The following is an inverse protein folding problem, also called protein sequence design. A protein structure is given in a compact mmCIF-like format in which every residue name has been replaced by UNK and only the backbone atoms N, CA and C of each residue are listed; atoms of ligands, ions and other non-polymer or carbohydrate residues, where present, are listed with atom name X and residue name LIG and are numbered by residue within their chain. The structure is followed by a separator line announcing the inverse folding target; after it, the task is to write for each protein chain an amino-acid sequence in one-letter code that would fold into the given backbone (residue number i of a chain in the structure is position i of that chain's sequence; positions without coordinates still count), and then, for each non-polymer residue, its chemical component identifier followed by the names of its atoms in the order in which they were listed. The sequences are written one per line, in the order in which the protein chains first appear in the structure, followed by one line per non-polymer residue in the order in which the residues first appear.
data_IF_525339973460
#
_entry.id   IF_525339973460
#
_cell.length_a   1.000
_cell.length_b   1.000
_cell.length_c   1.000
_cell.angle_alpha   90.00
_cell.angle_beta   90.00
_cell.angle_gamma   90.00
#
_symmetry.space_group_name_H-M   'P 1'
#
loop_
_entity.id
_entity.type
_entity.pdbx_description
1 polymer ?
#
# COMPACT_ATOMS: atom_id res chain seq x y z
N UNK A 1 5.23 -7.69 -0.44
CA UNK A 1 5.02 -8.23 -1.93
C UNK A 1 6.43 -8.92 -2.01
N UNK A 2 6.50 -10.25 -2.84
CA UNK A 2 8.29 -10.27 -3.85
C UNK A 2 8.70 -9.03 -4.01
N UNK A 3 8.47 -8.04 -5.22
CA UNK A 3 8.88 -6.67 -5.19
C UNK A 3 9.30 -5.63 -4.56
N UNK A 4 8.91 -5.54 -3.62
CA UNK A 4 9.59 -4.88 -2.30
C UNK A 4 10.44 -5.60 -1.34
N UNK A 5 10.13 -6.87 -1.43
CA UNK A 5 11.13 -7.86 -0.59
C UNK A 5 12.71 -7.79 -1.09
N UNK A 6 12.09 -7.82 -2.93
CA UNK A 6 13.51 -7.96 -3.08
C UNK A 6 14.07 -6.50 -3.51
N UNK A 7 13.45 -5.32 -3.20
CA UNK A 7 13.88 -4.20 -2.77
C UNK A 7 14.65 -3.36 -1.95
N UNK A 8 14.14 -4.47 -0.76
CA UNK A 8 14.72 -4.51 0.50
C UNK A 8 16.45 -5.40 0.43
N UNK A 9 15.95 -6.48 -0.22
CA UNK A 9 17.29 -7.19 -0.20
C UNK A 9 18.53 -6.65 -1.16
N UNK A 10 18.16 -5.89 -2.19
CA UNK A 10 19.04 -5.08 -3.01
C UNK A 10 19.69 -4.30 -2.20
N UNK A 11 19.05 -3.61 -0.97
CA UNK A 11 19.81 -2.44 -0.22
C UNK A 11 20.76 -3.56 1.05
N UNK A 12 20.89 -4.73 1.05
CA UNK A 12 20.83 -5.55 1.92
C UNK A 12 20.74 -5.60 3.27
N UNK A 13 19.06 -5.58 3.15
CA UNK A 13 18.09 -5.63 4.68
C UNK A 13 17.72 -6.68 4.60
N UNK A 14 17.97 -8.17 3.75
CA UNK A 14 17.38 -9.42 3.74
C UNK A 14 17.52 -9.92 5.37
N UNK A 15 18.37 -9.87 6.46
CA UNK A 15 18.84 -10.39 7.18
C UNK A 15 17.88 -9.49 8.06
N UNK A 16 17.79 -8.22 8.55
CA UNK A 16 17.07 -7.51 9.30
C UNK A 16 15.53 -7.38 9.19
N UNK A 17 15.02 -7.75 7.98
CA UNK A 17 13.63 -7.92 7.62
C UNK A 17 13.93 -9.20 8.26
N UNK A 18 14.01 -10.24 8.18
CA UNK A 18 13.79 -11.82 8.35
C UNK A 18 13.35 -11.85 9.78
N UNK A 19 14.26 -11.06 10.52
CA UNK A 19 13.60 -10.80 12.05
C UNK A 19 12.63 -10.14 12.63
N UNK A 20 12.21 -9.35 11.54
CA UNK A 20 10.75 -8.39 12.09
C UNK A 20 9.68 -9.45 12.53
N UNK A 21 8.27 -9.34 13.14
CA UNK A 21 7.43 -9.59 13.12
C UNK A 21 6.77 -9.56 11.70
N UNK A 22 6.35 -11.05 11.22
CA UNK A 22 5.88 -11.23 9.92
C UNK A 22 4.88 -12.86 10.08
N UNK A 23 4.47 -12.56 8.85
CA UNK A 23 3.82 -13.91 8.37
C UNK A 23 3.91 -13.97 7.24
N UNK A 24 4.09 -15.44 6.93
CA UNK A 24 3.90 -15.65 5.17
C UNK A 24 2.91 -15.87 4.89
N UNK A 25 2.05 -15.53 3.67
CA UNK A 25 0.81 -16.01 3.40
C UNK A 25 1.19 -16.73 1.99
N UNK A 26 0.30 -17.92 2.39
CA UNK A 26 0.17 -19.44 1.45
C UNK A 26 -0.89 -19.34 0.88
N UNK A 27 -2.12 -18.73 0.89
CA UNK A 27 -3.44 -18.58 0.20
C UNK A 27 -4.26 -17.88 0.39
N UNK A 28 -5.55 -18.02 -0.15
CA UNK A 28 -6.89 -17.22 -0.19
C UNK A 28 -7.74 -18.43 0.10
N UNK A 29 -8.89 -18.45 1.32
CA UNK A 29 -9.59 -18.75 0.88
C UNK A 29 -11.03 -17.79 0.04
N UNK A 30 -11.83 -17.99 -0.50
CA UNK A 30 -12.80 -17.11 -1.14
C UNK A 30 -14.09 -17.60 -0.66
N UNK A 31 -14.87 -16.31 -0.08
CA UNK A 31 -16.30 -17.30 0.46
C UNK A 31 -17.52 -16.21 -0.17
N UNK A 32 -18.93 -16.53 -0.82
CA UNK A 32 -19.62 -15.59 -1.20
C UNK A 32 -20.25 -15.95 -0.57
N UNK A 33 -20.74 -14.96 1.11
CA UNK A 33 -21.79 -15.15 2.18
C UNK A 33 -21.11 -16.89 2.92
N UNK A 34 -21.88 -17.37 2.87
CA UNK A 34 -21.57 -18.54 3.63
C UNK A 34 -20.80 -20.09 3.10
N UNK A 35 -21.12 -19.35 1.51
CA UNK A 35 -20.51 -20.58 0.78
C UNK A 35 -19.02 -20.64 -0.16
N UNK A 36 -18.48 -21.46 0.55
CA UNK A 36 -16.56 -21.91 0.06
C UNK A 36 -17.27 -21.76 -1.77
N UNK A 37 -16.01 -21.00 -1.97
CA UNK A 37 -15.94 -20.66 -3.77
C UNK A 37 -15.07 -21.54 -3.99
N UNK A 38 -14.06 -21.03 -3.81
CA UNK A 38 -12.55 -21.25 -3.91
C UNK A 38 -11.74 -21.01 -2.95
N UNK A 39 -10.16 -21.72 -2.72
CA UNK A 39 -8.67 -21.97 -2.25
C UNK A 39 -7.96 -21.65 -3.23
N UNK A 40 -7.83 -20.11 -3.29
CA UNK A 40 -6.56 -20.04 -4.07
C UNK A 40 -5.05 -19.80 -3.32
N UNK A 41 -4.47 -20.17 -4.34
CA UNK A 41 -3.05 -20.32 -4.04
C UNK A 41 -2.08 -20.42 -5.16
N UNK A 42 -2.40 -18.61 -5.79
CA UNK A 42 -1.07 -18.22 -7.12
C UNK A 42 0.42 -18.89 -6.50
N UNK A 43 0.75 -19.20 -7.79
CA UNK A 43 2.45 -19.82 -7.41
C UNK A 43 3.18 -18.83 -6.91
N UNK A 44 3.05 -17.35 -6.77
CA UNK A 44 4.03 -16.54 -6.17
C UNK A 44 3.82 -16.21 -4.65
N UNK A 45 2.74 -17.40 -4.31
CA UNK A 45 2.55 -16.94 -2.85
C UNK A 45 3.21 -18.34 -2.32
N UNK A 46 4.03 -19.38 -3.04
CA UNK A 46 4.63 -20.52 -3.09
C UNK A 46 6.25 -20.21 -3.50
N UNK A 47 6.71 -19.11 -4.31
CA UNK A 47 7.61 -18.74 -4.08
C UNK A 47 8.18 -18.11 -2.83
N UNK A 48 9.90 -17.95 -2.95
CA UNK A 48 10.57 -17.46 -1.99
C UNK A 48 11.28 -16.39 -2.69
N UNK A 49 10.69 -15.30 -2.06
CA UNK A 49 10.24 -14.69 -0.45
C UNK A 49 8.64 -15.10 -0.32
N UNK A 50 8.22 -15.54 -1.26
CA UNK A 50 6.41 -14.99 -1.25
C UNK A 50 6.02 -13.99 -0.87
N UNK A 51 5.02 -14.30 -0.63
CA UNK A 51 4.00 -13.00 0.09
C UNK A 51 4.27 -12.72 1.47
N UNK A 52 4.91 -11.89 2.10
CA UNK A 52 4.55 -11.74 3.72
C UNK A 52 3.84 -10.40 4.02
N UNK A 53 3.27 -11.05 4.89
CA UNK A 53 2.45 -9.61 5.86
C UNK A 53 3.68 -9.12 7.05
N UNK A 54 4.15 -8.23 7.06
CA UNK A 54 5.70 -7.65 7.54
C UNK A 54 4.60 -6.34 8.77
N UNK A 55 5.38 -6.60 9.86
CA UNK A 55 4.69 -5.36 10.99
C UNK A 55 5.40 -4.07 10.38
N UNK A 56 4.92 -3.23 9.61
CA UNK A 56 5.22 -1.97 9.09
C UNK A 56 5.64 -0.89 10.04
N UNK A 57 5.45 -1.09 11.66
CA UNK A 57 5.84 -0.01 12.35
C UNK A 57 7.10 -0.59 12.24
N UNK A 58 7.60 -1.84 12.70
CA UNK A 58 9.06 -2.51 13.32
C UNK A 58 10.14 -2.50 11.87
N UNK A 59 9.00 -2.27 10.39
CA UNK A 59 9.95 -2.20 9.36
C UNK A 59 10.74 -0.48 9.41
N UNK A 60 9.45 0.31 9.59
CA UNK A 60 10.01 1.90 9.71
C UNK A 60 11.12 2.14 10.59
N UNK A 61 10.85 1.52 12.15
CA UNK A 61 11.98 1.63 13.19
C UNK A 61 13.65 1.04 12.64
N UNK A 62 13.33 0.19 11.73
CA UNK A 62 14.21 -0.99 11.09
C UNK A 62 15.28 -0.10 10.37
N UNK A 63 14.48 0.28 9.37
CA UNK A 63 14.85 0.92 7.88
C UNK A 63 15.73 2.61 8.90
N UNK A 64 15.08 3.38 9.98
CA UNK A 64 15.55 4.33 10.71
C UNK A 64 17.18 4.14 11.28
N UNK A 65 16.82 2.94 11.70
CA UNK A 65 18.20 2.10 12.86
C UNK A 65 19.20 2.17 11.78
N UNK A 66 19.08 1.39 10.61
CA UNK A 66 20.13 1.56 9.88
C UNK A 66 20.42 2.77 8.80
N UNK A 67 20.03 4.03 8.83
CA UNK A 67 19.95 4.91 8.17
C UNK A 67 20.74 5.61 9.33
N UNK A 68 20.68 5.23 10.70
CA UNK A 68 21.55 5.95 11.78
C UNK A 68 23.17 5.94 11.96
N UNK A 69 23.11 4.64 11.77
CA UNK A 69 24.44 3.89 11.49
C UNK A 69 25.54 4.81 10.54
N UNK A 70 25.02 5.00 9.68
CA UNK A 70 25.70 6.86 9.19
C UNK A 70 26.18 7.74 9.87
N UNK A 71 27.15 8.50 10.08
CA UNK A 71 27.37 9.61 10.52
C UNK A 71 27.02 10.66 10.00
N UNK A 72 26.58 10.59 8.91
CA UNK A 72 26.02 11.77 7.67
C UNK A 72 24.43 11.85 7.62
N UNK A 73 23.89 10.82 8.56
CA UNK A 73 22.40 10.85 8.57
C UNK A 73 22.17 11.41 9.58
N UNK A 74 20.97 12.25 9.82
CA UNK A 74 20.16 12.94 10.73
C UNK A 74 18.92 12.54 10.65
N UNK A 75 18.25 12.53 11.75
CA UNK A 75 16.38 12.34 12.12
C UNK A 75 16.07 13.05 12.83
N UNK A 76 14.98 13.74 12.23
CA UNK A 76 14.05 14.73 13.03
C UNK A 76 12.90 14.37 13.51
N UNK A 77 13.07 13.16 14.84
CA UNK A 77 11.79 12.64 15.02
C UNK A 77 11.01 13.80 16.14
N UNK A 78 9.51 13.77 15.36
CA UNK A 78 9.00 14.65 15.69
C UNK A 78 8.64 16.38 15.26
N UNK A 79 9.14 16.08 14.66
CA UNK A 79 9.21 17.68 13.30
C UNK A 79 8.30 17.23 12.34
N UNK A 80 7.46 18.44 11.83
CA UNK A 80 6.89 18.17 11.09
C UNK A 80 7.16 19.52 9.97
N UNK A 81 7.36 18.92 8.72
CA UNK A 81 7.53 19.80 8.04
C UNK A 81 6.12 20.64 7.39
N UNK A 82 6.08 22.13 7.25
CA UNK A 82 5.17 23.56 6.88
C UNK A 82 5.31 24.22 6.16
N UNK A 83 6.46 23.51 4.87
CA UNK A 83 6.50 24.30 4.20
C UNK A 83 7.81 24.29 3.23
N UNK A 84 8.16 25.28 2.87
CA UNK A 84 9.13 25.17 1.04
C UNK A 84 10.52 26.29 1.91
N UNK A 85 11.84 26.36 1.88
CA UNK A 85 12.44 27.43 1.01
C UNK A 85 12.48 27.30 -0.40
N UNK A 86 12.48 28.58 -0.54
CA UNK A 86 12.67 28.89 -2.16
C UNK A 86 13.64 30.14 -2.16
N UNK A 87 14.40 29.78 -3.47
CA UNK A 87 15.12 30.75 -3.95
C UNK A 87 14.99 30.95 -5.28
N UNK A 88 15.16 31.96 -6.10
CA UNK A 88 14.87 32.35 -7.81
C UNK A 88 14.56 31.34 -7.89
N UNK A 89 12.97 30.60 -7.80
CA UNK A 89 12.44 30.13 -8.82
C UNK A 89 12.70 28.62 -8.46
N UNK A 90 13.85 28.23 -7.48
CA UNK A 90 13.98 26.69 -6.99
C UNK A 90 14.10 26.11 -5.64
N UNK A 91 13.27 25.49 -5.00
CA UNK A 91 13.26 24.67 -4.06
C UNK A 91 14.63 24.67 -3.40
N UNK A 92 14.66 25.04 -1.92
CA UNK A 92 16.50 25.13 -1.87
C UNK A 92 16.51 24.49 -0.27
N UNK A 93 15.22 24.17 0.32
CA UNK A 93 14.77 23.38 1.62
C UNK A 93 13.24 23.62 1.75
N UNK A 94 13.18 22.84 3.21
CA UNK A 94 11.93 22.90 4.03
C UNK A 94 11.96 23.71 5.14
N UNK A 95 10.83 24.13 5.56
CA UNK A 95 10.54 24.70 7.10
C UNK A 95 9.89 23.38 7.76
N UNK A 96 10.33 23.43 9.58
CA UNK A 96 9.91 22.26 9.62
C UNK A 96 9.96 23.02 11.09
N UNK A 97 8.48 22.25 12.22
CA UNK A 97 8.56 22.81 13.37
C UNK A 97 8.26 21.42 14.07
N UNK A 98 8.47 21.85 15.54
CA UNK A 98 7.95 21.41 16.70
C UNK A 98 7.67 21.83 17.97
N UNK A 99 6.45 22.07 18.83
CA UNK A 99 6.05 22.88 19.47
C UNK A 99 5.88 23.86 18.91
N UNK A 100 6.71 25.36 19.56
CA UNK A 100 6.84 26.26 19.09
C UNK A 100 7.99 26.79 18.52
N UNK A 101 8.89 25.38 18.51
CA UNK A 101 10.32 25.85 17.68
C UNK A 101 10.02 25.40 16.06
N UNK A 102 10.44 26.98 15.48
CA UNK A 102 10.68 26.71 13.94
C UNK A 102 12.19 26.53 13.13
N UNK A 103 12.44 25.77 12.51
CA UNK A 103 13.99 25.88 11.45
C UNK A 103 13.60 25.63 10.24
N UNK A 104 14.46 26.39 9.40
CA UNK A 104 14.98 26.04 7.73
C UNK A 104 16.38 24.90 8.21
N UNK A 105 15.70 23.95 6.75
CA UNK A 105 16.63 23.54 6.86
C UNK A 105 16.99 23.40 5.10
N UNK A 106 18.37 24.09 4.98
CA UNK A 106 18.55 24.10 3.51
C UNK A 106 19.20 22.89 2.80
N UNK A 107 19.11 22.41 1.84
CA UNK A 107 19.76 21.19 0.65
C UNK A 107 19.73 21.57 -0.56
N UNK A 108 20.99 21.26 -1.24
CA UNK A 108 21.01 20.84 -2.91
C UNK A 108 19.58 20.24 -3.61
N UNK A 109 18.95 19.10 -2.53
CA UNK A 109 18.12 18.87 -3.36
C UNK A 109 17.26 18.73 -2.24
N UNK A 110 15.92 18.34 -2.50
CA UNK A 110 14.73 18.45 -1.55
C UNK A 110 13.57 16.89 -1.81
N UNK A 111 13.61 15.80 -1.56
CA UNK A 111 13.08 14.53 -1.56
C UNK A 111 11.27 14.89 -0.77
N UNK A 112 10.61 14.79 -1.38
CA UNK A 112 9.21 14.87 -0.72
C UNK A 112 8.36 13.29 -0.96
N UNK A 113 9.04 12.35 0.42
CA UNK A 113 8.45 11.07 0.53
C UNK A 113 6.99 11.08 1.54
N UNK A 114 6.09 12.56 1.99
CA UNK A 114 5.77 12.61 2.93
C UNK A 114 4.28 12.29 2.83
N UNK A 115 3.81 10.97 1.95
CA UNK A 115 2.62 10.83 1.48
C UNK A 115 1.34 10.90 1.26
N UNK A 116 0.48 11.00 1.77
CA UNK A 116 -0.90 11.35 0.67
C UNK A 116 -1.05 12.79 1.04
N UNK A 117 -0.93 13.31 2.30
CA UNK A 117 -1.38 14.66 2.42
C UNK A 117 -0.53 15.52 2.59
N UNK A 118 1.22 14.86 1.45
CA UNK A 118 2.12 16.02 1.24
C UNK A 118 1.56 17.52 1.28
N UNK A 119 3.17 17.81 2.00
CA UNK A 119 3.09 19.50 2.05
C UNK A 119 3.66 19.54 1.13
N UNK A 120 4.74 18.92 0.51
CA UNK A 120 5.11 19.49 -0.96
C UNK A 120 4.46 20.23 -1.92
N UNK A 121 3.36 19.14 -2.17
CA UNK A 121 2.13 19.16 -2.78
C UNK A 121 0.72 20.37 -2.78
N UNK A 122 1.04 20.92 -1.66
CA UNK A 122 0.21 21.73 -1.27
C UNK A 122 0.90 22.74 -1.78
N UNK A 123 2.17 23.32 -1.66
CA UNK A 123 2.14 24.14 -1.99
C UNK A 123 2.93 24.65 -3.41
N UNK A 124 3.29 23.06 -3.92
CA UNK A 124 3.77 23.55 -5.25
C UNK A 124 2.47 22.92 -6.83
N UNK A 125 1.18 22.71 -5.82
CA UNK A 125 -0.07 22.71 -6.82
C UNK A 125 0.09 21.85 -7.56
N UNK A 126 0.91 21.06 -7.95
CA UNK A 126 1.08 20.01 -9.77
C UNK A 126 0.01 19.67 -9.85
N UNK A 127 -0.44 19.67 -11.22
CA UNK A 127 -1.18 18.68 -11.68
C UNK A 127 -1.63 17.42 -11.33
N UNK A 128 -2.45 16.83 -10.93
CA UNK A 128 -3.27 15.76 -10.77
C UNK A 128 -4.12 15.22 -11.28
N UNK A 129 -3.79 13.43 -11.68
CA UNK A 129 -4.84 12.33 -12.30
C UNK A 129 -5.26 11.79 -10.93
N UNK A 130 -6.83 11.48 -10.94
CA UNK A 130 -7.20 11.24 -9.78
C UNK A 130 -8.10 10.21 -10.58
N UNK A 131 -7.64 9.09 -9.56
CA UNK A 131 -9.23 8.02 -9.87
C UNK A 131 -10.13 8.00 -9.18
N UNK A 132 -11.19 7.74 -9.58
CA UNK A 132 -12.77 7.93 -8.78
C UNK A 132 -12.58 6.57 -7.56
N UNK A 133 -12.46 6.44 -6.23
CA UNK A 133 -12.75 5.43 -5.88
C UNK A 133 -14.10 5.45 -5.38
N UNK A 134 -14.69 3.88 -5.33
CA UNK A 134 -16.30 3.47 -5.03
C UNK A 134 -15.82 3.23 -3.76
N UNK A 135 -15.06 2.77 -2.70
CA UNK A 135 -14.93 1.59 -1.48
C UNK A 135 -14.06 2.90 -0.64
N UNK A 136 -14.30 2.78 0.82
CA UNK A 136 -13.81 2.77 1.78
C UNK A 136 -13.56 1.73 2.51
N UNK A 137 -12.61 1.31 3.54
CA UNK A 137 -11.76 0.26 4.45
C UNK A 137 -12.00 0.70 5.45
N UNK A 138 -12.70 -0.19 6.39
CA UNK A 138 -12.72 -0.35 8.10
C UNK A 138 -11.91 -1.40 8.47
N UNK A 139 -10.68 -0.82 8.86
CA UNK A 139 -9.94 -1.42 9.44
C UNK A 139 -9.51 -1.87 10.95
N UNK A 140 -9.67 -3.20 11.37
CA UNK A 140 -9.29 -3.52 12.88
C UNK A 140 -9.11 -5.25 13.25
N UNK A 141 -8.33 -5.36 14.40
CA UNK A 141 -7.97 -6.62 14.23
C UNK A 141 -8.80 -7.54 15.75
N UNK A 142 -8.26 -9.00 15.06
CA UNK A 142 -8.89 -9.79 15.76
C UNK A 142 -8.03 -10.82 16.18
N UNK A 143 -8.40 -11.77 17.43
CA UNK A 143 -7.41 -12.87 17.54
C UNK A 143 -7.72 -14.15 16.10
N UNK A 144 -6.74 -14.51 15.94
CA UNK A 144 -7.20 -15.79 14.78
C UNK A 144 -7.80 -16.60 15.33
N UNK A 145 -9.05 -17.27 14.36
CA UNK A 145 -9.72 -18.40 15.29
C UNK A 145 -8.90 -19.77 14.61
N UNK A 146 -9.36 -20.49 15.25
CA UNK A 146 -8.90 -22.08 15.08
C UNK A 146 -8.82 -22.78 13.80
N UNK A 147 -10.25 -22.71 13.69
CA UNK A 147 -10.60 -22.73 12.03
C UNK A 147 -9.76 -22.10 10.98
N UNK A 148 -9.34 -21.27 11.12
CA UNK A 148 -8.21 -20.79 10.15
C UNK A 148 -7.09 -21.13 10.01
N UNK A 149 -6.56 -21.83 9.13
CA UNK A 149 -4.81 -22.49 8.98
C UNK A 149 -4.07 -21.18 9.45
N UNK A 150 -3.14 -20.97 9.35
CA UNK A 150 -1.73 -20.52 9.70
C UNK A 150 -1.23 -19.42 8.58
N UNK A 151 -1.52 -18.61 8.05
CA UNK A 151 -1.11 -18.32 6.71
C UNK A 151 -2.10 -18.23 5.66
N UNK A 152 -3.46 -18.73 6.03
CA UNK A 152 -4.30 -18.26 4.81
C UNK A 152 -4.99 -17.35 4.73
N UNK A 153 -5.24 -16.71 4.22
CA UNK A 153 -6.41 -15.43 4.20
C UNK A 153 -7.36 -15.70 3.75
N UNK A 154 -8.75 -15.49 4.20
CA UNK A 154 -10.11 -15.03 4.12
C UNK A 154 -10.80 -14.00 3.22
N UNK A 155 -11.28 -14.31 2.52
CA UNK A 155 -12.01 -13.38 2.17
C UNK A 155 -13.31 -13.32 1.42
N UNK A 156 -14.24 -12.55 1.86
CA UNK A 156 -15.61 -12.98 1.72
C UNK A 156 -16.33 -11.83 1.08
N UNK A 157 -17.20 -12.27 -0.03
CA UNK A 157 -17.94 -11.59 -0.82
C UNK A 157 -19.40 -11.48 -0.61
N UNK A 158 -20.53 -10.71 -0.29
CA UNK A 158 -21.45 -10.86 -0.35
C UNK A 158 -22.02 -9.07 -1.49
N UNK A 159 -23.32 -9.13 -2.21
CA UNK A 159 -23.86 -8.00 -2.81
C UNK A 159 -23.23 -6.45 -2.12
N UNK A 160 -22.70 -5.92 -3.01
CA UNK A 160 -22.63 -4.59 -2.11
C UNK A 160 -21.41 -4.11 -0.92
N UNK A 161 -20.71 -5.52 -0.44
CA UNK A 161 -19.93 -5.60 0.59
C UNK A 161 -18.69 -6.70 0.79
N UNK A 162 -17.65 -6.29 1.01
CA UNK A 162 -16.91 -7.46 1.20
C UNK A 162 -15.44 -7.17 2.53
N UNK A 163 -15.44 -8.39 3.34
CA UNK A 163 -14.19 -8.67 4.26
C UNK A 163 -13.46 -9.32 3.78
N UNK A 164 -12.04 -8.92 4.04
CA UNK A 164 -11.19 -9.45 3.93
C UNK A 164 -10.10 -9.72 4.81
N UNK A 165 -9.97 -10.65 5.58
CA UNK A 165 -9.39 -11.31 6.46
C UNK A 165 -7.71 -12.03 6.38
N UNK A 166 -6.57 -11.70 6.86
CA UNK A 166 -5.16 -11.94 6.55
C UNK A 166 -4.42 -12.33 8.21
N UNK A 167 -4.15 -13.32 8.18
CA UNK A 167 -3.00 -13.59 9.66
C UNK A 167 -1.71 -12.18 9.37
N UNK A 168 -1.76 -12.09 10.56
CA UNK A 168 -0.54 -11.16 10.85
C UNK A 168 0.14 -11.47 11.75
N UNK A 169 1.40 -11.01 12.32
CA UNK A 169 2.04 -11.52 13.29
C UNK A 169 1.08 -11.59 15.29
N UNK A 170 1.75 -12.60 15.94
CA UNK A 170 0.84 -11.84 17.30
C UNK A 170 -0.33 -12.79 17.33
N UNK A 171 -0.59 -14.00 16.26
CA UNK A 171 -1.68 -15.05 16.07
C UNK A 171 -2.63 -14.17 16.01
N UNK A 172 -2.88 -12.88 15.13
CA UNK A 172 -3.87 -12.04 14.79
C UNK A 172 -4.66 -12.35 13.09
N UNK A 173 -5.66 -11.71 13.03
CA UNK A 173 -5.87 -10.99 11.78
C UNK A 173 -6.25 -9.72 11.91
N UNK A 174 -5.39 -9.04 10.53
CA UNK A 174 -5.70 -8.06 10.64
C UNK A 174 -7.78 -7.97 9.52
N UNK A 175 -8.38 -7.04 9.70
CA UNK A 175 -9.58 -7.66 8.87
C UNK A 175 -9.95 -6.19 8.40
N UNK A 176 -10.21 -5.86 7.46
CA UNK A 176 -10.48 -5.17 6.14
C UNK A 176 -11.75 -5.30 6.01
N UNK A 177 -13.21 -4.74 6.47
CA UNK A 177 -14.52 -4.29 5.89
C UNK A 177 -14.30 -3.20 4.87
N UNK A 178 -14.98 -3.87 3.66
CA UNK A 178 -15.12 -2.83 2.11
C UNK A 178 -16.54 -2.37 2.53
N UNK A 179 -16.65 -1.05 2.74
CA UNK A 179 -17.88 -0.23 2.64
C UNK A 179 -17.98 0.54 1.33
N UNK A 180 -18.97 1.11 0.76
CA UNK A 180 -18.99 1.80 0.04
C UNK A 180 -18.63 3.29 0.07
N UNK A 181 -18.26 4.32 -0.74
CA UNK A 181 -17.44 5.04 -0.53
C UNK A 181 -17.82 6.52 0.35
N UNK A 182 -17.36 7.27 1.58
CA UNK A 182 -18.33 7.96 1.87
C UNK A 182 -19.69 7.08 3.24
N UNK A 183 -19.84 6.20 3.10
CA UNK A 183 -21.19 5.65 4.21
C UNK A 183 -20.68 5.31 5.72
N UNK A 184 -19.60 5.45 5.81
CA UNK A 184 -19.06 5.12 7.55
C UNK A 184 -19.81 6.09 8.09
N UNK A 185 -19.68 7.30 7.96
CA UNK A 185 -20.56 8.31 9.00
C UNK A 185 -22.16 8.24 9.21
N UNK A 186 -22.69 7.24 8.23
CA UNK A 186 -23.90 7.10 8.11
C UNK A 186 -24.10 6.01 8.90
N UNK A 187 -23.82 4.68 8.31
CA UNK A 187 -23.33 3.56 8.96
C UNK A 187 -22.89 3.83 10.75
N UNK A 188 -22.38 4.73 11.49
CA UNK A 188 -21.85 4.73 12.31
C UNK A 188 -23.24 5.55 12.92
N UNK A 189 -23.83 6.34 12.83
CA UNK A 189 -24.79 7.30 13.32
C UNK A 189 -26.14 6.22 13.23
N UNK A 190 -26.24 5.69 13.12
CA UNK A 190 -26.95 4.21 13.35
C UNK A 190 -26.45 3.47 14.26
N UNK A 191 -25.45 3.07 14.74
CA UNK A 191 -25.03 2.83 16.29
C UNK A 191 -24.05 1.66 15.90
N UNK A 192 -23.34 0.71 17.12
CA UNK A 192 -22.51 0.57 16.76
C UNK A 192 -23.42 -0.66 16.21
N UNK A 193 -24.33 -1.45 17.14
CA UNK A 193 -25.34 -2.83 16.69
C UNK A 193 -25.09 -2.90 15.40
N UNK A 194 -25.76 -1.47 15.04
CA UNK A 194 -26.34 -1.97 13.58
C UNK A 194 -25.00 -2.52 12.08
N UNK A 195 -23.65 -1.11 12.64
CA UNK A 195 -22.36 -1.59 11.57
C UNK A 195 -22.21 -2.81 12.15
N UNK A 196 -21.96 -3.35 13.71
CA UNK A 196 -21.72 -4.56 13.45
C UNK A 196 -22.45 -5.92 12.70
N UNK A 197 -23.85 -6.01 13.03
CA UNK A 197 -24.58 -6.71 12.19
C UNK A 197 -24.78 -6.58 10.71
N UNK A 198 -24.39 -5.59 9.96
CA UNK A 198 -24.20 -5.41 8.52
C UNK A 198 -22.63 -5.90 8.55
N UNK A 199 -22.09 -5.92 9.41
CA UNK A 199 -20.39 -6.71 9.15
C UNK A 199 -20.39 -8.46 9.41
N UNK A 200 -21.36 -8.64 10.21
CA UNK A 200 -21.33 -9.92 10.52
C UNK A 200 -22.34 -10.70 9.21
N UNK A 201 -23.49 -9.90 8.67
CA UNK A 201 -23.83 -10.48 7.44
C UNK A 201 -23.33 -10.79 5.80
N UNK A 202 -21.84 -10.21 6.57
CA UNK A 202 -21.16 -10.44 5.05
C UNK A 202 -20.04 -11.14 4.94
N UNK A 203 -19.91 -12.26 6.18
CA UNK A 203 -19.44 -12.97 6.50
C UNK A 203 -19.84 -14.44 6.51
N UNK A 204 -18.91 -15.78 6.45
CA UNK A 204 -19.36 -16.56 6.56
C UNK A 204 -19.68 -17.22 8.19
N UNK A 205 -20.73 -17.80 8.73
CA UNK A 205 -21.33 -18.45 9.57
C UNK A 205 -20.59 -18.68 10.61
N UNK A 206 -19.06 -18.90 11.12
CA UNK A 206 -18.15 -19.33 11.49
C UNK A 206 -17.40 -18.82 12.02
N UNK A 207 -17.14 -17.23 10.90
CA UNK A 207 -16.20 -16.77 11.14
C UNK A 207 -17.16 -15.49 11.66
N UNK A 208 -18.47 -14.91 11.36
CA UNK A 208 -19.48 -14.03 12.11
C UNK A 208 -19.69 -14.74 14.06
N UNK A 209 -19.50 -15.47 13.67
CA UNK A 209 -19.70 -16.31 15.26
C UNK A 209 -18.41 -15.86 16.75
N UNK A 210 -17.59 -16.00 15.78
CA UNK A 210 -16.11 -15.49 15.78
C UNK A 210 -16.19 -14.17 16.21
N UNK A 211 -16.55 -13.53 15.13
CA UNK A 211 -16.59 -11.77 15.54
C UNK A 211 -17.40 -11.12 16.41
N UNK A 212 -18.56 -11.75 16.82
CA UNK A 212 -19.61 -11.87 17.71
C UNK A 212 -18.53 -12.09 19.27
N UNK A 213 -17.97 -13.12 19.59
CA UNK A 213 -17.09 -13.58 20.66
C UNK A 213 -16.00 -11.98 21.04
N UNK A 214 -15.43 -11.57 19.60
CA UNK A 214 -14.25 -10.90 19.81
C UNK A 214 -15.31 -9.38 19.64
N UNK A 215 -16.14 -8.69 19.66
CA UNK A 215 -16.58 -7.69 18.86
C UNK A 215 -16.12 -6.33 20.07
N UNK A 216 -15.66 -6.73 21.23
CA UNK A 216 -14.94 -5.68 22.06
C UNK A 216 -13.75 -5.08 21.32
N UNK A 217 -12.85 -5.96 20.72
CA UNK A 217 -11.42 -5.70 20.18
C UNK A 217 -11.78 -4.95 18.47
N UNK A 218 -13.06 -5.69 17.83
CA UNK A 218 -13.58 -4.75 16.98
C UNK A 218 -13.77 -3.41 16.96
N UNK A 219 -13.58 -2.53 18.10
CA UNK A 219 -13.64 -1.44 18.85
C UNK A 219 -12.44 -0.39 17.93
N UNK A 220 -11.50 -0.91 17.82
CA UNK A 220 -10.28 -0.22 17.73
C UNK A 220 -9.88 -0.14 16.18
N UNK A 221 -11.13 0.60 15.89
CA UNK A 221 -10.80 0.77 14.16
C UNK A 221 -10.27 1.63 14.03
N UNK A 222 -10.03 1.91 12.52
CA UNK A 222 -9.76 3.25 11.50
C UNK A 222 -10.47 3.08 10.84
N UNK A 223 -10.66 4.01 9.72
CA UNK A 223 -11.39 4.47 8.87
C UNK A 223 -10.33 4.57 7.67
N UNK A 224 -10.26 4.08 6.52
CA UNK A 224 -9.40 4.04 5.25
C UNK A 224 -9.66 4.86 4.20
N UNK A 225 -9.84 6.39 4.32
CA UNK A 225 -10.87 7.14 3.21
C UNK A 225 -9.85 6.93 2.08
N UNK A 226 -10.08 5.55 1.17
CA UNK A 226 -9.25 5.46 0.08
C UNK A 226 -9.37 6.49 -1.32
N UNK A 227 -7.58 6.62 -1.08
CA UNK A 227 -7.39 7.74 -2.54
C UNK A 227 -6.79 6.73 -3.45
N UNK A 228 -6.78 7.48 -4.77
CA UNK A 228 -5.72 6.70 -6.19
C UNK A 228 -5.59 8.11 -6.96
N UNK A 229 -4.50 8.50 -6.75
CA UNK A 229 -4.15 9.50 -7.83
C UNK A 229 -2.54 9.68 -8.05
N UNK A 230 -2.59 10.00 -8.98
CA UNK A 230 -0.67 10.43 -9.57
C UNK A 230 -0.63 11.46 -9.91
N UNK A 231 0.66 12.35 -9.90
CA UNK A 231 0.96 13.62 -9.79
C UNK A 231 1.21 13.57 -11.91
N UNK A 232 1.47 14.34 -12.43
CA UNK A 232 1.15 14.50 -14.05
C UNK A 232 3.39 14.99 -14.01
N UNK A 233 3.22 15.60 -13.12
CA UNK A 233 4.68 15.68 -13.10
C UNK A 233 5.33 15.87 -11.72
N UNK A 234 6.14 14.53 -11.02
CA UNK A 234 6.48 14.39 -9.77
C UNK A 234 7.31 15.22 -9.09
N UNK A 235 7.96 16.35 -10.03
CA UNK A 235 9.36 16.95 -9.71
C UNK A 235 8.64 18.54 -10.54
N UNK A 236 9.64 19.42 -9.45
CA UNK A 236 9.96 20.63 -9.94
C UNK A 236 11.32 21.22 -9.86
N UNK A 237 11.75 22.37 -9.78
CA UNK A 237 13.43 23.01 -9.80
C UNK A 237 13.58 22.60 -8.31
N UNK A 238 14.86 21.88 -7.70
CA UNK A 238 15.19 21.04 -6.67
C UNK A 238 14.46 20.64 -5.97
N UNK A 239 13.22 20.29 -6.06
CA UNK A 239 12.14 19.13 -5.29
C UNK A 239 12.03 17.82 -6.15
N UNK A 240 12.01 16.78 -5.82
CA UNK A 240 11.13 15.37 -5.98
C UNK A 240 10.02 14.64 -5.31
N UNK A 241 9.02 14.56 -5.60
CA UNK A 241 8.51 14.05 -4.92
C UNK A 241 8.02 12.02 -5.16
N UNK A 242 8.33 11.38 -4.28
CA UNK A 242 8.14 9.98 -4.48
C UNK A 242 7.12 8.98 -3.43
N UNK A 243 6.84 7.54 -3.98
CA UNK A 243 5.99 7.23 -3.18
C UNK A 243 4.32 8.23 -2.81
N UNK A 244 3.36 7.80 -2.15
CA UNK A 244 2.47 8.11 -2.08
C UNK A 244 2.47 10.10 -2.19
N UNK A 245 3.19 10.54 -1.60
CA UNK A 245 3.56 11.84 -2.13
C UNK A 245 3.43 12.29 -3.98
N UNK A 246 3.74 11.30 -4.62
CA UNK A 246 3.82 11.04 -6.40
C UNK A 246 2.51 10.44 -6.58
N UNK A 247 2.05 9.60 -6.15
CA UNK A 247 1.11 8.32 -6.61
C UNK A 247 0.76 7.39 -5.19
N UNK A 248 0.00 7.91 -4.95
CA UNK A 248 -0.95 7.67 -4.17
C UNK A 248 -1.93 6.26 -4.10
N UNK A 249 -1.78 5.21 -4.08
CA UNK A 249 -2.09 3.89 -4.55
C UNK A 249 -3.57 3.44 -4.13
N UNK A 250 -4.59 2.95 -4.43
CA UNK A 250 -5.33 2.01 -3.29
C UNK A 250 -5.12 1.01 -2.69
N UNK A 251 -5.53 0.53 -2.12
CA UNK A 251 -5.31 -0.60 -0.69
C UNK A 251 -5.22 -1.96 -1.44
N UNK A 252 -5.88 -2.19 -2.62
CA UNK A 252 -6.06 -3.24 -3.37
C UNK A 252 -4.30 -3.43 -4.40
N UNK A 253 -4.32 -4.79 -3.73
CA UNK A 253 -3.32 -5.74 -4.04
C UNK A 253 -2.25 -5.31 -3.19
N UNK A 254 -2.30 -4.57 -2.12
CA UNK A 254 -1.18 -3.78 -1.40
C UNK A 254 0.27 -3.66 -1.72
N UNK A 255 0.05 -2.61 -2.59
CA UNK A 255 1.51 -2.41 -3.38
C UNK A 255 1.91 -0.65 -3.03
N UNK A 256 1.46 -0.08 -2.42
CA UNK A 256 1.89 1.09 -1.73
C UNK A 256 3.20 1.79 -1.20
N UNK A 257 3.31 0.58 -0.32
CA UNK A 257 4.87 0.17 0.14
C UNK A 257 5.80 -0.71 -0.66
N UNK A 258 5.93 -1.14 -1.29
CA UNK A 258 6.13 -1.84 -2.48
C UNK A 258 6.65 -1.03 -3.88
N UNK A 259 5.79 -0.37 -4.10
CA UNK A 259 6.37 1.17 -4.98
C UNK A 259 7.47 1.76 -4.34
N UNK A 260 6.74 2.57 -3.64
CA UNK A 260 7.67 3.27 -2.53
C UNK A 260 9.21 2.97 -2.11
N UNK A 261 9.72 2.02 -2.05
CA UNK A 261 10.40 1.13 -1.79
C UNK A 261 11.26 0.81 -3.53
N UNK A 262 10.80 0.83 -4.07
CA UNK A 262 11.14 0.48 -5.53
C UNK A 262 11.61 1.68 -6.70
N UNK A 263 10.61 2.96 -5.89
CA UNK A 263 11.16 4.25 -6.26
C UNK A 263 12.32 4.69 -5.27
N UNK A 264 12.70 4.56 -4.65
CA UNK A 264 13.83 4.81 -3.52
C UNK A 264 15.12 3.99 -4.46
N UNK A 265 14.88 2.80 -4.68
CA UNK A 265 16.13 2.42 -6.01
C UNK A 265 16.45 3.01 -6.94
N UNK A 266 15.12 3.53 -7.54
CA UNK A 266 15.28 4.09 -8.71
C UNK A 266 16.08 5.63 -8.61
N UNK A 267 15.45 6.09 -7.53
CA UNK A 267 16.18 7.80 -6.79
C UNK A 267 17.66 7.51 -6.65
N UNK A 268 18.10 6.68 -6.05
CA UNK A 268 19.13 6.31 -5.77
C UNK A 268 20.15 5.82 -6.95
N UNK A 269 20.01 5.65 -7.91
CA UNK A 269 20.80 5.21 -9.58
C UNK A 269 20.37 6.29 -10.05
N UNK A 270 19.79 7.18 -9.96
CA UNK A 270 19.54 8.15 -10.67
C UNK A 270 20.49 9.64 -10.42
N UNK A 271 20.01 9.81 -8.77
CA UNK A 271 20.95 10.93 -8.15
C UNK A 271 22.07 10.88 -7.65
N UNK A 272 22.79 9.40 -7.15
CA UNK A 272 23.54 9.52 -6.25
C UNK A 272 25.35 9.62 -7.40
N UNK A 273 24.91 9.52 -8.67
CA UNK A 273 25.73 9.63 -9.61
C UNK A 273 26.55 10.78 -9.99
N UNK A 274 25.01 11.66 -10.09
CA UNK A 274 24.69 13.30 -9.80
C UNK A 274 25.64 13.97 -9.19
N UNK A 275 25.31 13.77 -7.92
CA UNK A 275 25.66 14.28 -6.59
C UNK A 275 27.15 14.04 -6.13
N UNK A 276 27.42 12.63 -6.45
CA UNK A 276 29.02 12.67 -6.43
C UNK A 276 30.48 13.04 -7.61
N UNK A 277 29.10 13.88 -8.27
CA UNK A 277 29.67 14.55 -9.50
C UNK A 277 29.61 16.01 -9.42
N UNK A 278 29.36 16.67 -10.21
CA UNK A 278 28.84 17.89 -10.43
C UNK A 278 27.57 18.02 -9.71
N UNK A 279 27.73 18.27 -8.49
CA UNK A 279 26.44 18.91 -7.94
C UNK A 279 25.78 20.08 -7.75
N UNK A 280 26.97 21.40 -8.20
CA UNK A 280 26.34 22.70 -8.45
C UNK A 280 25.64 22.88 -9.14
N UNK A 281 25.64 21.18 -10.20
CA UNK A 281 24.80 21.71 -11.92
C UNK A 281 23.30 20.96 -11.47
N UNK A 282 22.72 22.14 -11.39
CA UNK A 282 21.03 22.05 -10.82
C UNK A 282 20.48 21.71 -12.07
N UNK A 283 21.19 21.75 -13.71
CA UNK A 283 20.68 21.17 -14.83
C UNK A 283 20.32 19.58 -14.53
N UNK A 284 21.55 19.28 -14.37
CA UNK A 284 21.87 17.77 -14.33
C UNK A 284 20.91 17.16 -13.06
N UNK A 285 20.82 17.46 -11.78
CA UNK A 285 19.31 17.02 -11.03
C UNK A 285 18.39 16.89 -11.58
N UNK A 286 17.38 18.30 -12.44
CA UNK A 286 16.39 18.58 -12.56
C UNK A 286 16.25 17.36 -13.79
N UNK A 287 17.17 16.98 -14.43
CA UNK A 287 17.21 15.97 -15.47
C UNK A 287 17.61 14.56 -14.79
N UNK A 288 17.84 14.29 -13.99
CA UNK A 288 17.54 12.82 -12.99
C UNK A 288 16.44 12.89 -12.65
N UNK A 289 15.77 13.97 -11.71
CA UNK A 289 14.19 13.84 -11.79
C UNK A 289 13.24 13.17 -12.35
N UNK A 290 13.33 13.71 -13.90
CA UNK A 290 12.42 13.58 -15.12
C UNK A 290 13.21 12.08 -15.79
N UNK A 291 14.23 11.52 -15.56
CA UNK A 291 14.64 10.07 -15.87
C UNK A 291 14.07 8.93 -14.48
N UNK A 292 13.86 9.38 -13.62
CA UNK A 292 13.38 8.72 -12.24
C UNK A 292 11.68 7.98 -12.36
N UNK A 293 11.11 9.72 -13.21
CA UNK A 293 9.66 9.70 -13.37
C UNK A 293 9.53 8.93 -14.75
N UNK A 294 10.71 8.78 -15.62
CA UNK A 294 10.27 8.04 -16.43
C UNK A 294 10.28 6.79 -16.84
N UNK A 295 11.07 6.05 -15.85
CA UNK A 295 10.98 4.26 -15.52
C UNK A 295 9.56 4.37 -14.74
N UNK A 296 9.31 4.83 -13.56
CA UNK A 296 8.90 4.67 -12.86
C UNK A 296 6.97 4.82 -13.29
N UNK A 297 6.89 5.80 -13.95
CA UNK A 297 5.46 6.50 -14.29
C UNK A 297 4.52 4.82 -14.76
N UNK A 298 4.85 4.42 -15.58
CA UNK A 298 4.60 3.49 -16.61
C UNK A 298 3.69 2.09 -15.82
N UNK A 299 4.73 2.17 -14.45
CA UNK A 299 4.47 1.15 -13.81
C UNK A 299 3.86 1.51 -12.51
N UNK A 300 3.64 2.48 -12.09
CA UNK A 300 2.43 3.30 -11.34
C UNK A 300 1.26 3.36 -12.07
N UNK A 301 0.94 3.42 -13.47
CA UNK A 301 -0.11 3.57 -14.49
C UNK A 301 -1.05 2.46 -14.14
N UNK A 302 0.23 1.22 -14.88
CA UNK A 302 -0.98 0.22 -14.82
C UNK A 302 -1.42 -1.02 -13.52
N UNK A 303 -0.20 -0.46 -12.15
CA UNK A 303 -1.37 -0.76 -11.25
C UNK A 303 -2.14 -0.09 -10.65
N UNK A 304 -2.36 0.83 -11.18
CA UNK A 304 -3.69 1.92 -10.27
C UNK A 304 -4.48 1.57 -11.46
N UNK A 305 -4.58 1.36 -12.81
CA UNK A 305 -5.62 0.78 -13.71
C UNK A 305 -6.05 -0.33 -13.65
N UNK A 306 -5.37 -1.37 -12.73
CA UNK A 306 -5.31 -2.99 -12.51
C UNK A 306 -6.34 -2.62 -11.19
N UNK A 307 -5.70 -1.65 -10.07
CA UNK A 307 -6.50 -1.73 -8.79
C UNK A 307 -8.23 -1.02 -9.25
N UNK A 308 -8.40 -0.39 -9.73
CA UNK A 308 -9.92 -0.19 -10.47
C UNK A 308 -10.82 -1.32 -10.73
N UNK A 309 -10.59 -2.41 -10.66
CA UNK A 309 -10.89 -3.97 -11.20
C UNK A 309 -11.84 -4.43 -10.15
N UNK A 310 -11.07 -4.99 -9.30
CA UNK A 310 -11.43 -5.81 -7.81
C UNK A 310 -12.99 -4.90 -7.27
N UNK A 311 -12.90 -4.11 -6.62
CA UNK A 311 -13.83 -3.15 -6.22
C UNK A 311 -15.71 -2.77 -7.07
N UNK A 312 -15.13 -2.57 -8.21
CA UNK A 312 -16.50 -2.46 -9.06
C UNK A 312 -17.08 -3.91 -9.46
N UNK A 313 -16.19 -4.79 -9.53
CA UNK A 313 -16.22 -6.31 -9.61
C UNK A 313 -17.33 -6.67 -8.41
N UNK A 314 -17.21 -6.35 -7.02
CA UNK A 314 -17.69 -6.90 -5.86
C UNK A 314 -18.92 -5.82 -5.81
N UNK A 315 -18.98 -4.70 -6.28
CA UNK A 315 -19.63 -3.42 -5.76
C UNK A 315 -20.89 -2.99 -6.85
N UNK A 316 -20.56 -3.96 -7.62
CA UNK A 316 -21.28 -3.96 -9.44
C UNK A 316 -22.84 -4.86 -8.92
N UNK A 317 -23.96 -4.53 -8.80
CA UNK A 317 -25.11 -4.92 -8.25
C UNK A 317 -25.80 -5.47 -10.06
N UNK A 318 -25.44 -5.94 -10.93
CA UNK A 318 -25.56 -6.71 -11.87
C UNK A 318 -25.13 -8.32 -12.10
N UNK A 319 -26.28 -8.16 -12.94
CA UNK A 319 -26.79 -10.22 -13.21
C UNK A 319 -25.30 -10.79 -13.37
N UNK A 320 -24.35 -10.05 -14.43
CA UNK A 320 -23.38 -10.31 -15.24
C UNK A 320 -22.12 -10.67 -14.56
N UNK A 321 -22.00 -10.01 -13.11
CA UNK A 321 -20.54 -9.91 -11.67
C UNK A 321 -21.36 -11.10 -11.19
N UNK A 322 -22.73 -11.46 -10.56
CA UNK A 322 -23.24 -12.17 -10.00
C UNK A 322 -23.20 -13.62 -10.59
N UNK A 323 -23.09 -13.43 -11.71
CA UNK A 323 -23.15 -15.10 -12.76
C UNK A 323 -21.58 -15.33 -12.88
N UNK A 324 -20.71 -14.50 -12.73
CA UNK A 324 -19.29 -14.64 -12.92
C UNK A 324 -19.32 -15.10 -11.66
N UNK A 325 -18.88 -14.70 -10.40
CA UNK A 325 -18.72 -15.00 -8.89
C UNK A 325 -19.32 -16.15 -8.72
N UNK A 326 -20.03 -16.68 -9.18
CA UNK A 326 -21.12 -18.40 -8.76
C UNK A 326 -20.79 -19.02 -9.87
N UNK A 327 -19.95 -18.62 -10.64
CA UNK A 327 -19.25 -20.01 -11.64
C UNK A 327 -17.74 -20.12 -11.26
N UNK A 328 -17.36 -18.82 -10.33
CA UNK A 328 -15.82 -19.02 -9.83
C UNK A 328 -15.52 -20.61 -9.26
N UNK A 329 -16.18 -21.61 -8.78
CA UNK A 329 -16.21 -23.09 -8.33
C UNK A 329 -15.84 -24.05 -9.81
N UNK A 330 -16.49 -23.73 -10.79
CA UNK A 330 -16.73 -24.29 -12.11
C UNK A 330 -15.60 -23.49 -13.00
N UNK A 331 -15.10 -22.74 -12.83
CA UNK A 331 -14.54 -21.65 -13.87
C UNK A 331 -12.55 -22.40 -13.25
N UNK A 332 -12.23 -22.37 -12.04
CA UNK A 332 -11.65 -23.26 -10.97
C UNK A 332 -11.00 -24.09 -11.88
N UNK A 333 -12.06 -25.37 -11.44
CA UNK A 333 -11.84 -27.12 -11.80
C UNK A 333 -11.40 -26.92 -13.24
N UNK A 334 -11.25 -25.91 -13.73
CA UNK A 334 -11.00 -26.01 -15.09
C UNK A 334 -9.59 -25.14 -15.31
N UNK A 335 -8.62 -24.73 -14.66
CA UNK A 335 -7.50 -24.51 -14.14
C UNK A 335 -7.49 -22.67 -14.72
N UNK A 336 -9.02 -22.51 -15.29
CA UNK A 336 -9.15 -21.23 -15.94
C UNK A 336 -8.56 -19.87 -15.04
N UNK A 337 -9.34 -20.43 -13.50
CA UNK A 337 -9.24 -19.10 -12.67
C UNK A 337 -7.71 -18.95 -11.94
N UNK A 338 -7.14 -20.29 -12.01
CA UNK A 338 -5.56 -20.82 -12.05
C UNK A 338 -4.84 -19.73 -12.39
N UNK A 339 -5.25 -19.61 -14.03
CA UNK A 339 -4.56 -19.16 -15.14
C UNK A 339 -4.75 -17.85 -15.22
N UNK A 340 -5.51 -17.26 -14.64
CA UNK A 340 -6.07 -15.92 -14.74
C UNK A 340 -5.54 -14.67 -13.28
N UNK A 341 -5.52 -15.67 -12.49
CA UNK A 341 -4.60 -15.44 -11.07
C UNK A 341 -3.66 -15.23 -11.27
N UNK A 342 -2.73 -16.67 -11.40
CA UNK A 342 -1.45 -16.35 -12.16
C UNK A 342 -0.69 -15.58 -12.63
N UNK A 343 -1.62 -15.17 -14.18
CA UNK A 343 -1.46 -13.92 -14.62
C UNK A 343 -1.53 -12.69 -14.18
N UNK A 344 -2.27 -12.03 -14.07
CA UNK A 344 -2.82 -11.01 -12.92
C UNK A 344 -1.72 -10.78 -11.72
N UNK A 345 -2.00 -11.56 -11.14
CA UNK A 345 -0.68 -11.62 -9.77
C UNK A 345 -0.13 -11.72 -9.98
N UNK A 346 1.13 -12.21 -11.07
CA UNK A 346 2.43 -12.25 -11.27
C UNK A 346 2.92 -10.25 -11.33
N UNK A 347 1.98 -9.97 -12.15
CA UNK A 347 2.17 -8.32 -12.18
C UNK A 347 2.26 -7.58 -10.98
N UNK A 348 1.23 -7.90 -9.97
CA UNK A 348 0.95 -7.45 -8.70
C UNK A 348 2.39 -8.06 -7.82
N UNK A 349 2.59 -9.02 -7.90
CA UNK A 349 3.71 -9.64 -7.24
C UNK A 349 4.92 -9.59 -7.56
N UNK A 350 5.15 -9.60 -8.77
CA UNK A 350 7.01 -9.00 -8.75
C UNK A 350 7.10 -7.84 -9.56
N UNK A 351 6.04 -7.12 -9.76
CA UNK A 351 6.40 -5.35 -10.45
C UNK A 351 5.99 -5.92 -11.98
N UNK A 352 6.39 -4.65 -12.38
CA UNK A 352 6.27 -4.39 -14.19
C UNK A 352 7.47 -4.48 -14.89
N UNK A 353 8.30 -3.94 -14.17
CA UNK A 353 9.27 -3.09 -14.82
C UNK A 353 10.36 -3.90 -13.80
N UNK A 354 11.73 -4.45 -14.55
CA UNK A 354 12.97 -4.47 -13.28
C UNK A 354 13.46 -3.77 -12.60
N UNK A 355 13.25 -3.36 -11.63
CA UNK A 355 13.99 -2.32 -10.92
C UNK A 355 15.39 -2.85 -10.32
N UNK A 356 16.61 -2.70 -10.52
CA UNK A 356 17.88 -3.44 -10.15
C UNK A 356 18.56 -2.07 -9.89
N UNK A 357 19.20 -2.16 -8.26
CA UNK A 357 20.19 -1.02 -7.23
C UNK A 357 21.92 -1.30 -8.16
N UNK A 358 22.22 -0.12 -9.25
CA UNK A 358 22.65 -0.16 -10.03
C UNK A 358 24.24 1.30 -8.79
N UNK A 359 24.39 0.98 -8.22
CA UNK A 359 25.21 1.58 -7.37
C UNK A 359 26.05 0.35 -6.73
#
# INVERSE_FOLDING_TARGET
MPSGFDALCQMGLEGDVATLPQVKIKGIDIYQEDKFLIHAEPDFFRQDPGVKWVSQPALLEMLVSKCEENSNFSFFRGWRCTGIVEQNGRVKGIKIVQGSETREIEGDIVIGADGRTSVLRRFLQPKLHVYKQIIDVVWFRLPRPEFLNPGIGLVSVSPGNACLSFPVYGDQLQVGWLIKKGHFGEIKRQGKEVWVQNLLNSLPKNFATHLEQHHDKASDYFVLDVACSRLQNWHHRGVLMIGDASHTMSPVGAQGINLALRDSIVTANELIPVLEGDKENTTSIDRAFERIQRERIEEVKRIQKFQQVPPKLIFLQNSLAKIFVSNLPWLSRRGLVKRLFSRLGRTFALGHSDVTLRI
#
